data_IF_238236595638
#
_entry.id   IF_238236595638
#
_cell.length_a   1.000
_cell.length_b   1.000
_cell.length_c   1.000
_cell.angle_alpha   90.00
_cell.angle_beta   90.00
_cell.angle_gamma   90.00
#
_symmetry.space_group_name_H-M   'P 1'
#
loop_
_entity.id
_entity.type
_entity.pdbx_description
1 polymer ?
#
# COMPACT_ATOMS: atom_id res chain seq x y z
N UNK A 1 -24.40 -19.51 -20.07
CA UNK A 1 -23.85 -18.57 -19.02
C UNK A 1 -24.89 -17.88 -18.08
N UNK A 2 -26.06 -17.76 -18.32
CA UNK A 2 -26.72 -17.89 -17.34
C UNK A 2 -26.99 -18.62 -16.17
N UNK A 3 -26.72 -19.71 -15.77
CA UNK A 3 -26.60 -20.78 -15.07
C UNK A 3 -24.82 -20.68 -14.14
N UNK A 4 -24.08 -20.22 -15.13
CA UNK A 4 -22.76 -20.12 -14.07
C UNK A 4 -22.76 -18.68 -13.54
N UNK A 5 -23.54 -17.53 -13.75
CA UNK A 5 -23.60 -16.53 -13.11
C UNK A 5 -24.65 -16.70 -11.73
N UNK A 6 -25.75 -17.67 -11.88
CA UNK A 6 -26.21 -18.14 -10.73
C UNK A 6 -25.61 -18.85 -9.99
N UNK A 7 -25.15 -19.67 -10.11
CA UNK A 7 -24.06 -20.66 -9.16
C UNK A 7 -23.51 -20.18 -8.76
N UNK A 8 -22.28 -19.25 -8.92
CA UNK A 8 -21.28 -18.58 -8.73
C UNK A 8 -21.14 -17.65 -7.92
N UNK A 9 -22.32 -16.83 -8.65
CA UNK A 9 -22.84 -15.49 -7.94
C UNK A 9 -21.89 -14.66 -8.42
N UNK A 10 -21.12 -14.72 -9.09
CA UNK A 10 -19.38 -13.92 -10.19
C UNK A 10 -20.84 -12.64 -10.63
N UNK A 11 -20.31 -11.57 -10.89
CA UNK A 11 -20.57 -10.76 -11.65
C UNK A 11 -20.32 -11.42 -13.11
N UNK A 12 -20.83 -10.69 -14.35
CA UNK A 12 -20.29 -10.86 -15.79
C UNK A 12 -19.17 -10.90 -16.13
N UNK A 13 -18.93 -9.94 -15.99
CA UNK A 13 -16.92 -9.21 -16.10
C UNK A 13 -16.26 -10.22 -15.78
N UNK A 14 -16.19 -10.62 -13.86
CA UNK A 14 -15.46 -12.05 -13.94
C UNK A 14 -15.81 -13.37 -14.41
N UNK A 15 -16.81 -13.62 -15.13
CA UNK A 15 -16.67 -14.97 -15.34
C UNK A 15 -16.48 -14.84 -16.82
N UNK A 16 -16.24 -13.61 -17.59
CA UNK A 16 -15.54 -13.83 -19.18
C UNK A 16 -14.45 -14.17 -18.97
N UNK A 17 -13.94 -13.04 -17.65
CA UNK A 17 -12.37 -13.19 -17.29
C UNK A 17 -12.26 -14.46 -17.53
N UNK A 18 -12.73 -15.24 -16.38
CA UNK A 18 -12.63 -16.52 -16.06
C UNK A 18 -12.31 -17.65 -17.69
N UNK A 19 -13.63 -17.69 -18.09
CA UNK A 19 -13.40 -18.31 -19.10
C UNK A 19 -12.34 -18.04 -20.14
N UNK A 20 -12.01 -16.87 -20.35
CA UNK A 20 -10.90 -16.45 -21.26
C UNK A 20 -10.19 -17.18 -20.64
N UNK A 21 -9.69 -16.57 -19.44
CA UNK A 21 -8.05 -17.42 -18.55
C UNK A 21 -8.16 -18.86 -18.93
N UNK A 22 -9.49 -19.72 -18.51
CA UNK A 22 -9.46 -20.96 -18.70
C UNK A 22 -9.31 -21.64 -20.23
N UNK A 23 -9.63 -21.17 -21.71
CA UNK A 23 -9.63 -21.15 -23.01
C UNK A 23 -8.09 -21.29 -23.34
N UNK A 24 -7.56 -20.44 -22.54
CA UNK A 24 -6.00 -19.77 -22.73
C UNK A 24 -4.93 -20.67 -22.59
N UNK A 25 -5.25 -20.42 -21.01
CA UNK A 25 -3.97 -21.50 -19.93
C UNK A 25 -4.72 -22.57 -19.40
N UNK A 26 -5.97 -23.18 -19.77
CA UNK A 26 -6.39 -24.53 -19.40
C UNK A 26 -6.42 -24.18 -17.95
N UNK A 27 -6.68 -25.13 -16.71
CA UNK A 27 -6.74 -24.87 -15.42
C UNK A 27 -6.15 -24.30 -14.75
N UNK A 28 -4.65 -23.90 -15.49
CA UNK A 28 -3.33 -23.59 -14.41
C UNK A 28 -4.34 -21.90 -14.55
N UNK A 29 -4.64 -21.38 -15.28
CA UNK A 29 -4.97 -19.83 -16.00
C UNK A 29 -6.51 -19.64 -14.67
N UNK A 30 -6.86 -20.86 -13.94
CA UNK A 30 -7.70 -20.34 -12.69
C UNK A 30 -7.29 -20.63 -11.52
N UNK A 31 -5.92 -21.27 -11.25
CA UNK A 31 -4.99 -21.13 -10.24
C UNK A 31 -4.78 -20.11 -9.16
N UNK A 32 -4.61 -19.66 -8.29
CA UNK A 32 -4.28 -18.63 -7.30
C UNK A 32 -3.11 -17.91 -7.95
N UNK A 33 -2.76 -17.57 -8.44
CA UNK A 33 -1.37 -17.16 -8.61
C UNK A 33 -0.71 -15.64 -8.00
N UNK A 34 -1.53 -15.33 -6.78
CA UNK A 34 -0.89 -13.97 -6.26
C UNK A 34 0.22 -14.38 -5.44
N UNK A 35 1.03 -16.18 -5.13
CA UNK A 35 2.28 -16.20 -4.97
C UNK A 35 3.08 -15.87 -6.19
N UNK A 36 2.75 -15.40 -7.18
CA UNK A 36 3.94 -15.36 -8.66
C UNK A 36 3.59 -14.22 -8.84
N UNK A 37 3.07 -13.39 -8.10
CA UNK A 37 2.49 -12.17 -8.46
C UNK A 37 3.30 -10.77 -7.79
N UNK A 38 4.75 -10.73 -8.27
CA UNK A 38 6.00 -10.20 -8.01
C UNK A 38 5.66 -8.52 -7.22
N UNK A 39 4.33 -8.12 -8.11
CA UNK A 39 4.44 -6.32 -7.74
C UNK A 39 4.31 -6.18 -8.80
N UNK A 40 3.78 -4.42 -8.49
CA UNK A 40 4.71 -3.48 -9.18
C UNK A 40 5.98 -3.14 -9.16
N UNK A 41 6.93 -2.94 -10.19
CA UNK A 41 8.35 -2.32 -9.82
C UNK A 41 8.13 -1.57 -8.72
N UNK A 42 9.47 -1.05 -8.00
CA UNK A 42 9.83 -0.53 -7.31
C UNK A 42 9.63 0.61 -7.60
N UNK A 43 8.81 2.11 -6.90
CA UNK A 43 8.81 3.45 -7.70
C UNK A 43 10.19 4.03 -7.53
N UNK A 44 10.86 3.79 -6.68
CA UNK A 44 12.20 4.25 -5.85
C UNK A 44 13.35 3.02 -5.96
N UNK A 45 14.53 3.69 -6.64
CA UNK A 45 15.87 2.74 -6.02
C UNK A 45 16.12 3.29 -4.09
N UNK A 46 17.07 2.10 -3.90
CA UNK A 46 17.66 2.17 -2.65
C UNK A 46 18.16 3.83 -2.28
N UNK A 47 18.50 3.97 -2.80
CA UNK A 47 19.46 5.27 -2.55
C UNK A 47 18.28 6.37 -2.44
N UNK A 48 17.51 5.76 -3.47
CA UNK A 48 16.51 7.23 -3.41
C UNK A 48 15.29 7.30 -2.19
N UNK A 49 15.18 5.89 -1.71
CA UNK A 49 14.64 5.66 -0.50
C UNK A 49 14.76 5.87 0.55
N UNK A 50 16.53 6.22 0.54
CA UNK A 50 17.46 6.15 1.68
C UNK A 50 17.25 8.00 2.11
N UNK A 51 17.37 8.75 0.68
CA UNK A 51 17.36 10.03 0.61
C UNK A 51 16.07 10.36 0.99
N UNK A 52 15.02 9.45 0.77
CA UNK A 52 13.50 10.32 1.22
C UNK A 52 13.38 10.05 2.91
N UNK A 53 14.05 9.24 3.33
CA UNK A 53 14.19 8.70 4.75
C UNK A 53 14.65 9.63 5.60
N UNK A 54 16.33 9.79 4.97
CA UNK A 54 16.95 11.22 5.60
C UNK A 54 16.37 13.21 5.88
N UNK A 55 15.07 13.02 4.39
CA UNK A 55 14.74 14.09 4.29
C UNK A 55 13.54 13.99 5.32
N UNK A 56 12.70 12.70 5.40
CA UNK A 56 11.39 12.47 6.53
C UNK A 56 12.33 13.11 8.03
N UNK A 57 13.22 12.01 8.47
CA UNK A 57 13.90 12.49 9.90
C UNK A 57 14.42 14.04 9.73
N UNK A 58 14.95 14.25 9.13
CA UNK A 58 15.28 16.03 9.02
C UNK A 58 13.98 16.83 9.79
N UNK A 59 13.53 16.92 8.92
CA UNK A 59 11.75 17.25 8.63
C UNK A 59 11.11 17.23 10.09
N UNK A 60 11.41 16.22 10.82
CA UNK A 60 10.34 15.72 11.86
C UNK A 60 11.24 16.41 13.29
N UNK A 61 12.98 16.22 13.14
CA UNK A 61 13.22 17.14 14.17
C UNK A 61 13.29 17.88 14.00
N UNK A 62 13.17 18.96 12.81
CA UNK A 62 12.60 20.68 12.58
C UNK A 62 11.05 20.99 13.43
N UNK A 63 10.03 20.03 13.90
CA UNK A 63 8.84 19.59 14.15
C UNK A 63 7.63 19.46 12.81
N UNK A 64 8.35 19.62 11.39
CA UNK A 64 7.39 19.32 10.50
C UNK A 64 6.75 18.04 10.58
N UNK A 65 5.05 17.62 9.85
CA UNK A 65 4.53 16.65 10.20
C UNK A 65 4.01 16.51 9.05
N UNK A 66 4.50 15.36 8.29
CA UNK A 66 3.78 14.80 6.85
C UNK A 66 2.30 14.35 6.98
N UNK A 67 1.34 14.99 6.07
CA UNK A 67 0.23 14.38 6.45
C UNK A 67 -0.52 14.12 4.80
N UNK A 68 0.01 13.12 4.36
CA UNK A 68 -0.31 12.96 2.94
C UNK A 68 0.46 13.97 2.06
N UNK A 69 -0.48 14.49 1.57
CA UNK A 69 0.32 16.19 0.55
C UNK A 69 0.68 17.40 0.84
N UNK A 70 0.17 17.39 2.35
CA UNK A 70 0.60 18.65 2.88
C UNK A 70 1.91 18.05 4.02
N UNK A 71 2.87 19.37 4.23
CA UNK A 71 3.04 19.44 5.57
C UNK A 71 2.81 20.49 6.37
N UNK A 72 3.01 20.32 7.92
CA UNK A 72 2.64 21.35 8.67
C UNK A 72 3.65 21.45 9.67
N UNK A 73 4.12 22.84 10.12
CA UNK A 73 4.97 22.47 11.44
C UNK A 73 3.80 21.98 13.20
N UNK A 74 4.46 21.42 13.56
CA UNK A 74 4.36 21.18 14.95
C UNK A 74 3.80 22.40 15.68
N UNK A 75 2.83 22.47 16.77
CA UNK A 75 2.77 23.88 17.35
C UNK A 75 2.87 23.27 18.42
N UNK A 76 4.06 24.04 19.47
CA UNK A 76 4.39 23.73 20.80
C UNK A 76 3.27 23.04 21.99
N UNK A 77 2.20 23.84 21.81
CA UNK A 77 0.68 23.57 22.24
C UNK A 77 -0.09 23.02 21.80
N UNK A 78 -0.28 21.91 21.91
CA UNK A 78 -1.04 20.49 21.78
C UNK A 78 -1.10 19.55 22.19
N UNK A 79 -1.28 18.88 23.57
CA UNK A 79 -1.28 17.94 23.92
C UNK A 79 -2.30 17.20 23.40
N UNK A 80 -3.49 17.80 23.16
CA UNK A 80 -4.47 17.17 22.47
C UNK A 80 -4.93 17.93 20.95
N UNK A 81 -4.81 17.16 19.77
CA UNK A 81 -5.54 17.31 18.29
C UNK A 81 -5.43 16.31 17.78
N UNK A 82 -6.90 16.04 18.51
CA UNK A 82 -7.37 14.47 17.30
C UNK A 82 -7.97 15.29 16.32
N UNK A 83 -7.33 15.17 14.74
CA UNK A 83 -7.37 15.56 13.43
C UNK A 83 -9.06 14.20 13.45
N UNK A 84 -9.63 14.84 12.10
CA UNK A 84 -10.63 13.70 11.63
C UNK A 84 -10.49 12.49 11.21
N UNK A 85 -10.53 11.22 11.51
CA UNK A 85 -10.08 10.18 10.86
C UNK A 85 -8.71 10.02 11.75
N UNK A 86 -8.43 9.09 12.69
CA UNK A 86 -7.54 8.63 13.83
C UNK A 86 -6.53 7.72 13.25
N UNK A 87 -5.35 8.01 12.55
CA UNK A 87 -4.49 7.19 12.79
C UNK A 87 -3.25 8.27 13.19
N UNK A 88 -2.83 8.62 14.54
CA UNK A 88 -1.37 9.42 14.54
C UNK A 88 -0.58 8.36 14.02
N UNK A 89 0.07 8.38 12.90
CA UNK A 89 1.19 7.71 12.47
C UNK A 89 2.07 8.21 13.91
N UNK A 90 1.98 7.63 15.06
CA UNK A 90 3.21 7.33 16.03
C UNK A 90 3.95 6.76 14.96
N UNK A 91 5.35 7.34 14.60
CA UNK A 91 6.36 6.04 14.42
C UNK A 91 7.43 5.35 15.53
N UNK A 92 6.46 4.01 16.03
CA UNK A 92 6.98 3.60 17.15
C UNK A 92 8.09 2.50 16.88
N UNK A 93 9.12 3.40 17.08
CA UNK A 93 10.64 2.59 17.17
C UNK A 93 10.97 2.35 15.79
N UNK A 94 11.39 3.07 14.99
CA UNK A 94 12.23 2.69 13.68
C UNK A 94 13.55 3.39 14.23
N UNK A 95 13.61 3.28 15.78
CA UNK A 95 15.07 3.16 16.25
C UNK A 95 15.65 2.07 15.88
N UNK A 96 15.99 1.11 15.26
CA UNK A 96 16.76 -0.49 15.79
C UNK A 96 16.73 -0.97 14.26
N UNK A 97 17.03 -0.74 13.09
CA UNK A 97 17.17 -1.32 12.17
C UNK A 97 17.77 -1.07 10.82
N UNK A 98 19.21 -0.28 11.00
CA UNK A 98 20.01 -0.19 10.23
C UNK A 98 21.70 -0.24 11.13
N UNK A 99 21.80 -1.13 11.59
CA UNK A 99 23.24 -1.84 12.31
C UNK A 99 23.01 -3.23 11.92
N UNK A 100 23.50 -3.65 10.88
CA UNK A 100 24.81 -5.01 10.75
C UNK A 100 24.74 -5.17 9.59
#
# INVERSE_FOLDING_TARGET
MPEILQVTRYNRVTVYGLVKRYREQGLAGLRDARHANQGAPRLLTAERQQTLAARLHADFEQGVVWCGNKSFHRRENSDQHEGPGGRSLKFPGLMGLYAK
#
